data_IF_371181775775
#
_entry.id   IF_371181775775
#
_cell.length_a   1.000
_cell.length_b   1.000
_cell.length_c   1.000
_cell.angle_alpha   90.00
_cell.angle_beta   90.00
_cell.angle_gamma   90.00
#
_symmetry.space_group_name_H-M   'P 1'
#
loop_
_entity.id
_entity.type
_entity.pdbx_description
1 polymer ?
#
# COMPACT_ATOMS: atom_id res chain seq x y z
N UNK A 1 -7.47 20.92 2.03
CA UNK A 1 -6.45 20.26 0.85
C UNK A 1 -6.07 19.30 1.60
N UNK A 2 -6.20 17.97 0.95
CA UNK A 2 -5.68 16.90 2.21
C UNK A 2 -5.98 15.42 1.20
N UNK A 3 -7.50 15.28 0.76
CA UNK A 3 -7.87 14.32 0.01
C UNK A 3 -6.88 13.49 -1.40
N UNK A 4 -6.21 14.19 -2.15
CA UNK A 4 -5.46 13.71 -3.18
C UNK A 4 -4.53 13.24 -2.65
N UNK A 5 -3.84 13.76 -2.00
CA UNK A 5 -2.41 13.37 -0.81
C UNK A 5 -2.43 11.97 -0.61
N UNK A 6 -3.40 11.53 0.34
CA UNK A 6 -3.29 10.32 1.23
C UNK A 6 -3.56 9.59 0.03
N UNK A 7 -4.07 9.36 -1.39
CA UNK A 7 -4.12 8.44 -2.14
C UNK A 7 -2.96 7.76 -2.80
N UNK A 8 -2.15 9.12 -3.18
CA UNK A 8 -0.76 9.37 -3.85
C UNK A 8 0.13 8.58 -3.45
N UNK A 9 -0.10 9.26 -1.60
CA UNK A 9 0.91 8.71 -0.80
C UNK A 9 1.02 6.98 -0.63
N UNK A 10 -0.48 6.49 -0.52
CA UNK A 10 -0.73 5.49 -0.14
C UNK A 10 -0.32 4.48 -1.26
N UNK A 11 -0.07 4.95 -3.00
CA UNK A 11 0.44 4.38 -3.69
C UNK A 11 2.06 4.25 -3.97
N UNK A 12 2.96 5.91 -3.28
CA UNK A 12 3.75 5.67 -3.54
C UNK A 12 4.99 4.64 -2.04
N UNK A 13 4.04 4.31 -0.69
CA UNK A 13 4.23 3.67 -0.64
C UNK A 13 4.62 2.08 -0.44
N UNK A 14 2.91 1.99 -1.19
CA UNK A 14 3.13 0.49 -2.04
C UNK A 14 4.29 0.15 -3.19
N UNK A 15 4.68 1.07 -3.84
CA UNK A 15 6.07 0.71 -4.85
C UNK A 15 7.13 0.96 -3.82
N UNK A 16 7.63 1.79 -3.04
CA UNK A 16 8.55 2.00 -2.46
C UNK A 16 8.63 0.69 -1.27
N UNK A 17 8.02 0.77 -0.31
CA UNK A 17 8.13 0.04 0.81
C UNK A 17 8.06 -1.62 0.88
N UNK A 18 8.83 -2.07 0.68
CA UNK A 18 8.72 -3.81 0.21
C UNK A 18 8.16 -4.78 1.37
N UNK A 19 8.39 -3.86 2.52
CA UNK A 19 7.66 -4.71 3.65
C UNK A 19 5.77 -4.74 3.81
N UNK A 20 5.30 -3.41 3.02
CA UNK A 20 3.74 -3.41 2.45
C UNK A 20 3.29 -4.48 1.44
N UNK A 21 2.63 -5.35 2.33
CA UNK A 21 1.97 -6.28 1.81
C UNK A 21 0.56 -6.55 1.31
N UNK A 22 0.37 -5.31 2.72
CA UNK A 22 -1.51 -5.56 2.77
C UNK A 22 -2.25 -4.51 3.18
N UNK A 23 -3.13 -3.95 2.85
CA UNK A 23 -3.80 -2.21 3.16
C UNK A 23 -3.59 -1.93 4.87
N UNK A 24 -3.25 -2.71 5.16
CA UNK A 24 -3.10 -2.81 6.74
C UNK A 24 -1.59 -1.90 7.28
N UNK A 25 -0.96 -2.36 6.12
CA UNK A 25 0.92 -1.79 6.09
C UNK A 25 0.49 -0.80 6.04
N UNK A 26 -0.20 -0.26 4.32
CA UNK A 26 0.04 1.07 3.91
C UNK A 26 -1.06 1.86 4.96
N UNK A 27 -1.97 2.08 5.77
CA UNK A 27 -2.18 2.61 6.84
C UNK A 27 -1.19 2.27 8.03
N UNK A 28 -0.71 1.67 8.42
CA UNK A 28 0.37 2.09 9.70
C UNK A 28 1.72 2.65 9.18
N UNK A 29 1.61 2.72 7.53
CA UNK A 29 2.89 3.20 6.99
C UNK A 29 2.59 5.37 7.28
N UNK A 30 1.34 5.34 6.63
CA UNK A 30 0.56 6.28 6.49
C UNK A 30 0.25 7.10 8.20
N UNK A 31 0.30 5.99 9.09
CA UNK A 31 -0.04 6.64 10.73
C UNK A 31 1.11 7.44 11.03
N UNK A 32 1.85 6.70 10.92
CA UNK A 32 3.57 6.79 11.02
C UNK A 32 4.12 8.40 10.25
N UNK A 33 3.47 8.84 9.37
CA UNK A 33 3.79 10.04 8.35
C UNK A 33 2.58 11.14 8.98
N UNK A 34 1.97 10.70 9.71
CA UNK A 34 1.24 11.56 10.59
C UNK A 34 -0.41 11.38 9.60
N UNK A 35 -0.67 10.77 9.17
CA UNK A 35 -2.04 10.76 8.57
C UNK A 35 -3.22 10.26 9.99
N UNK A 36 -4.65 10.44 9.52
CA UNK A 36 -5.26 10.07 10.32
C UNK A 36 -6.53 8.81 9.90
N UNK A 37 -7.06 7.91 10.84
CA UNK A 37 -8.08 7.37 10.17
C UNK A 37 -9.33 7.97 9.24
N UNK A 38 -9.17 9.14 9.56
CA UNK A 38 -10.29 10.06 8.79
C UNK A 38 -10.01 9.90 7.34
N UNK A 39 -8.33 10.05 7.11
CA UNK A 39 -8.06 10.12 5.69
C UNK A 39 -7.64 8.14 5.33
N UNK A 40 -7.94 7.19 6.52
CA UNK A 40 -7.79 6.03 5.46
C UNK A 40 -9.18 5.74 5.33
N UNK A 41 -10.61 6.83 5.10
CA UNK A 41 -11.61 6.23 4.71
C UNK A 41 -11.91 6.43 3.28
N UNK A 42 -10.78 6.93 2.73
CA UNK A 42 -10.66 7.22 1.30
C UNK A 42 -9.63 5.94 0.71
N UNK A 43 -9.16 5.22 1.74
CA UNK A 43 -8.41 3.72 0.81
C UNK A 43 -9.50 2.65 1.34
N UNK A 44 -10.41 2.99 1.78
CA UNK A 44 -11.37 2.23 2.04
C UNK A 44 -12.73 1.95 0.76
N UNK A 45 -12.39 2.72 -0.17
CA UNK A 45 -12.86 2.38 -1.32
C UNK A 45 -12.30 1.14 -2.06
N UNK A 46 -13.36 0.40 -2.42
CA UNK A 46 -13.11 -0.92 -3.21
C UNK A 46 -12.16 -0.29 -4.40
N UNK A 47 -12.63 0.00 -5.14
CA UNK A 47 -11.74 0.42 -6.47
C UNK A 47 -10.18 0.86 -6.42
N UNK A 48 -9.86 1.72 -4.99
CA UNK A 48 -8.55 2.15 -4.73
C UNK A 48 -8.13 0.70 -4.28
N UNK A 49 -8.53 0.12 -3.15
CA UNK A 49 -8.02 -1.35 -2.47
C UNK A 49 -7.79 -2.14 -3.36
N UNK A 50 -8.50 -2.53 -4.74
CA UNK A 50 -7.90 -2.84 -5.71
C UNK A 50 -6.62 -2.63 -6.90
N UNK A 51 -6.47 -1.32 -7.07
CA UNK A 51 -5.53 -1.13 -7.51
C UNK A 51 -4.35 -1.15 -6.80
N UNK A 52 -4.50 -1.19 -5.35
CA UNK A 52 -2.97 -0.99 -4.13
C UNK A 52 -2.64 -2.76 -4.32
N UNK A 53 -3.97 -3.61 -4.31
CA UNK A 53 -3.12 -4.67 -4.47
C UNK A 53 -2.83 -5.24 -5.57
N UNK A 54 -3.36 -5.17 -6.54
CA UNK A 54 -2.79 -5.01 -7.61
C UNK A 54 -1.17 -4.55 -7.75
N UNK A 55 -1.05 -3.56 -7.68
CA UNK A 55 0.38 -2.98 -7.99
C UNK A 55 1.02 -3.85 -6.32
N UNK A 56 0.95 -4.02 -5.51
CA UNK A 56 1.85 -4.99 -4.41
C UNK A 56 1.64 -6.15 -5.23
N UNK A 57 1.10 -7.22 -5.54
CA UNK A 57 0.99 -8.19 -6.28
C UNK A 57 1.88 -8.13 -7.42
N UNK A 58 2.11 -7.20 -9.13
CA UNK A 58 2.68 -6.91 -9.65
C UNK A 58 4.21 -7.11 -9.38
N UNK A 59 4.37 -5.88 -8.31
CA UNK A 59 5.57 -5.48 -7.77
C UNK A 59 5.89 -7.13 -6.95
N UNK A 60 5.39 -7.95 -6.29
CA UNK A 60 5.76 -9.28 -5.56
C UNK A 60 6.08 -10.32 -6.82
N UNK A 61 5.72 -9.78 -8.03
CA UNK A 61 5.52 -11.12 -9.04
C UNK A 61 6.47 -10.72 -10.04
N UNK A 62 7.22 -9.66 -10.43
CA UNK A 62 8.13 -8.67 -10.38
C UNK A 62 9.61 -9.24 -10.13
N UNK A 63 9.68 -9.69 -8.90
CA UNK A 63 11.05 -10.65 -8.61
C UNK A 63 10.54 -11.86 -7.85
N UNK A 64 11.23 -12.97 -8.99
CA UNK A 64 11.14 -14.49 -8.47
C UNK A 64 11.66 -14.20 -7.31
N UNK A 65 12.78 -13.88 -6.77
CA UNK A 65 13.66 -13.45 -5.53
C UNK A 65 13.42 -14.00 -4.48
N UNK A 66 11.83 -13.82 -4.24
CA UNK A 66 10.84 -14.27 -2.60
C UNK A 66 10.11 -15.61 -2.91
N UNK A 67 10.59 -16.46 -4.58
CA UNK A 67 9.95 -17.65 -4.92
C UNK A 67 10.50 -18.64 -4.29
N UNK A 68 11.68 -18.72 -3.59
CA UNK A 68 12.61 -19.52 -3.70
C UNK A 68 13.31 -19.04 -2.37
N UNK A 69 12.35 -19.82 -1.33
CA UNK A 69 13.37 -20.16 0.09
C UNK A 69 13.32 -21.62 0.17
N UNK A 70 14.34 -23.06 -0.34
CA UNK A 70 14.25 -23.92 -0.01
C UNK A 70 14.05 -24.07 1.39
N UNK A 71 12.98 -25.17 1.95
CA UNK A 71 12.66 -25.51 3.25
C UNK A 71 14.00 -26.37 3.39
#
# INVERSE_FOLDING_TARGET
MTQIHVIERAFQIADENRACLKISDLQEALAREGYTLNDFAHLDGWTIREQLRARMRARAEARPELRTAPA
#
